data_IF_059287463924
#
_entry.id   IF_059287463924
#
_cell.length_a   1.000
_cell.length_b   1.000
_cell.length_c   1.000
_cell.angle_alpha   90.00
_cell.angle_beta   90.00
_cell.angle_gamma   90.00
#
_symmetry.space_group_name_H-M   'P 1'
#
loop_
_entity.id
_entity.type
_entity.pdbx_description
1 polymer ?
#
# COMPACT_ATOMS: atom_id res chain seq x y z
N UNK A 1 9.94 -11.38 19.33
CA UNK A 1 9.98 -11.20 17.90
C UNK A 1 11.06 -10.04 17.56
N UNK A 2 11.19 -10.31 16.32
CA UNK A 2 11.79 -9.51 16.10
C UNK A 2 11.39 -7.88 16.13
N UNK A 3 12.41 -6.89 16.47
CA UNK A 3 11.46 -5.30 16.15
C UNK A 3 11.29 -4.49 15.04
N UNK A 4 11.74 -5.09 14.13
CA UNK A 4 12.05 -4.69 12.42
C UNK A 4 11.00 -5.59 11.63
N UNK A 5 9.94 -4.33 11.23
CA UNK A 5 8.64 -5.39 10.25
C UNK A 5 8.12 -3.76 9.23
N UNK A 6 7.68 -4.50 8.27
CA UNK A 6 7.24 -3.60 6.96
C UNK A 6 5.85 -3.84 7.37
N UNK A 7 4.86 -2.92 7.03
CA UNK A 7 3.62 -2.85 6.88
C UNK A 7 3.00 -2.07 5.63
N UNK A 8 1.99 -2.49 5.30
CA UNK A 8 1.40 -1.73 3.74
C UNK A 8 0.52 -0.77 4.00
N UNK A 9 0.42 0.00 4.16
CA UNK A 9 -0.45 1.53 4.32
C UNK A 9 -1.37 1.33 2.92
N UNK A 10 -2.84 1.47 3.69
CA UNK A 10 -3.72 0.78 2.80
C UNK A 10 -4.85 2.01 3.22
N UNK A 11 -6.07 2.81 2.13
CA UNK A 11 -6.97 3.71 2.15
C UNK A 11 -6.83 5.34 1.39
N UNK A 12 -5.98 5.13 0.70
CA UNK A 12 -5.32 4.65 -0.98
C UNK A 12 -4.13 3.81 -0.01
N UNK A 13 -3.32 3.25 -0.92
CA UNK A 13 -2.48 2.39 -1.23
C UNK A 13 -1.00 3.83 -0.79
N UNK A 14 -0.41 3.37 0.03
CA UNK A 14 0.85 4.56 0.47
C UNK A 14 2.43 3.74 0.31
N UNK A 15 2.51 2.46 -0.17
CA UNK A 15 3.70 2.04 0.15
C UNK A 15 3.70 0.98 1.42
N UNK A 16 5.01 0.84 1.17
CA UNK A 16 5.18 -0.38 2.70
C UNK A 16 5.92 0.79 3.75
N UNK A 17 5.22 1.01 4.80
CA UNK A 17 6.05 1.61 6.02
C UNK A 17 6.57 0.75 6.85
N UNK A 18 8.15 1.15 7.11
CA UNK A 18 9.03 0.13 8.31
C UNK A 18 9.10 0.67 9.60
N UNK A 19 9.10 -0.43 10.07
CA UNK A 19 8.35 -0.19 11.69
C UNK A 19 9.38 -0.55 12.44
N UNK A 20 10.33 0.13 13.19
CA UNK A 20 10.97 -0.36 14.34
C UNK A 20 10.55 -0.05 15.86
N UNK A 21 10.22 -1.57 16.11
CA UNK A 21 9.02 -1.24 17.60
C UNK A 21 9.87 -1.98 18.84
N UNK A 22 9.84 -0.97 19.79
CA UNK A 22 11.10 -1.28 20.85
C UNK A 22 9.87 -1.27 22.16
N UNK A 23 8.63 -2.13 21.77
CA UNK A 23 7.74 -1.69 22.52
C UNK A 23 6.80 -0.44 23.08
N UNK A 24 6.91 0.64 23.84
CA UNK A 24 6.56 2.13 24.09
C UNK A 24 6.97 2.90 23.29
N UNK A 25 7.54 2.97 22.45
CA UNK A 25 8.28 3.88 21.41
C UNK A 25 8.76 3.26 20.34
N UNK A 26 8.35 3.65 18.79
CA UNK A 26 8.16 3.34 17.56
C UNK A 26 8.48 4.53 16.70
N UNK A 27 9.91 3.83 15.53
CA UNK A 27 10.12 4.86 14.84
C UNK A 27 9.13 4.06 13.46
N UNK A 28 9.16 5.11 12.44
CA UNK A 28 8.60 4.94 11.34
C UNK A 28 9.61 5.23 10.00
N UNK A 29 9.43 4.95 8.77
CA UNK A 29 10.12 5.32 7.43
C UNK A 29 9.22 4.91 6.05
N UNK A 30 9.03 5.47 5.27
CA UNK A 30 8.40 5.44 4.19
C UNK A 30 9.94 5.29 3.18
N UNK A 31 10.24 5.78 3.68
CA UNK A 31 11.85 5.54 2.12
C UNK A 31 12.75 5.39 2.77
N UNK A 32 12.86 4.28 4.17
CA UNK A 32 14.35 3.44 4.68
C UNK A 32 15.29 4.66 5.02
N UNK A 33 15.26 5.89 5.12
CA UNK A 33 16.46 6.50 5.62
C UNK A 33 16.40 8.10 6.24
N UNK A 34 14.72 8.73 6.06
CA UNK A 34 14.05 9.62 7.42
C UNK A 34 13.31 8.60 8.18
N UNK A 35 13.48 8.96 9.32
CA UNK A 35 12.95 7.31 10.53
C UNK A 35 11.86 9.34 11.53
N UNK A 36 10.67 8.61 11.72
CA UNK A 36 9.79 9.67 12.13
C UNK A 36 9.24 8.91 13.87
N UNK A 37 9.76 9.63 14.88
CA UNK A 37 9.07 8.43 16.11
C UNK A 37 7.83 8.91 16.42
N UNK A 38 7.49 8.10 16.81
CA UNK A 38 5.58 7.97 17.54
C UNK A 38 5.71 7.09 19.19
N UNK A 39 5.20 7.72 19.89
CA UNK A 39 5.77 7.51 22.06
C UNK A 39 3.99 7.05 22.15
N UNK A 40 4.18 6.11 22.68
CA UNK A 40 2.40 5.44 23.57
C UNK A 40 2.87 6.52 24.84
N UNK A 41 2.00 7.47 25.25
CA UNK A 41 1.80 8.13 26.33
C UNK A 41 1.55 7.57 27.56
N UNK A 42 1.99 7.58 28.52
CA UNK A 42 1.33 6.85 29.91
C UNK A 42 -0.30 6.36 30.12
N UNK A 43 -0.98 6.87 28.92
CA UNK A 43 -1.79 6.30 29.05
C UNK A 43 -2.57 5.73 28.05
N UNK A 44 -1.93 5.08 27.59
CA UNK A 44 -1.68 4.07 26.85
C UNK A 44 -2.16 4.69 25.45
N UNK A 45 -2.06 5.58 24.59
CA UNK A 45 -2.41 6.12 23.41
C UNK A 45 -0.87 6.53 22.64
N UNK A 46 -1.00 6.34 21.49
CA UNK A 46 0.30 7.00 20.85
C UNK A 46 -0.13 8.15 20.09
N UNK A 47 0.95 9.25 20.31
CA UNK A 47 1.13 10.22 19.87
C UNK A 47 2.12 10.55 18.74
N UNK A 48 2.14 11.10 18.14
CA UNK A 48 3.11 11.96 16.56
C UNK A 48 4.28 12.71 17.85
N UNK A 49 5.80 12.47 18.53
CA UNK A 49 6.38 13.46 19.05
C UNK A 49 6.63 14.82 17.94
N UNK A 50 5.98 15.51 17.90
CA UNK A 50 6.44 16.88 17.41
C UNK A 50 6.90 17.37 19.00
N UNK A 51 8.08 17.70 19.06
CA UNK A 51 9.35 18.33 20.32
C UNK A 51 8.44 19.92 20.35
N UNK A 52 7.47 20.26 20.10
CA UNK A 52 6.89 21.32 21.04
C UNK A 52 7.15 21.99 22.39
N UNK A 53 8.53 22.51 22.71
CA UNK A 53 9.10 23.18 24.03
C UNK A 53 8.54 24.27 24.14
N UNK A 54 7.30 24.21 24.22
CA UNK A 54 6.31 25.20 24.85
C UNK A 54 5.61 25.44 26.19
N UNK A 55 6.50 26.10 27.23
CA UNK A 55 6.59 25.63 28.56
C UNK A 55 5.05 26.57 28.88
N UNK A 56 4.21 25.29 29.35
CA UNK A 56 2.89 25.68 30.38
C UNK A 56 1.99 24.20 30.40
N UNK A 57 2.08 23.84 31.05
CA UNK A 57 1.40 22.47 31.57
C UNK A 57 1.21 21.16 30.58
N UNK A 58 2.27 20.57 30.69
CA UNK A 58 2.16 19.08 29.82
C UNK A 58 2.69 18.34 30.62
N UNK A 59 1.89 16.54 30.62
CA UNK A 59 2.47 15.67 31.03
C UNK A 59 3.57 15.59 30.50
N UNK A 60 4.55 15.75 31.16
CA UNK A 60 6.00 15.28 30.87
C UNK A 60 6.12 14.22 29.39
N UNK A 61 6.15 14.34 27.99
CA UNK A 61 6.90 13.58 27.18
C UNK A 61 8.18 12.87 27.56
N UNK A 62 7.72 11.75 28.38
CA UNK A 62 8.87 11.01 28.83
C UNK A 62 9.48 9.74 27.80
N UNK A 63 10.30 9.82 27.03
CA UNK A 63 10.69 8.94 26.30
C UNK A 63 10.98 7.95 27.43
N UNK A 64 10.52 6.70 27.58
CA UNK A 64 11.03 5.78 28.61
C UNK A 64 11.92 4.96 28.11
N UNK A 65 12.32 4.87 26.63
CA UNK A 65 12.73 3.38 25.84
C UNK A 65 14.05 4.47 25.43
N UNK A 66 14.27 5.93 25.29
CA UNK A 66 14.87 6.67 24.42
C UNK A 66 16.61 5.95 23.93
N UNK A 67 17.06 5.20 24.74
CA UNK A 67 18.39 4.47 24.63
C UNK A 67 18.05 3.47 23.68
N UNK A 68 17.05 2.60 23.87
CA UNK A 68 16.74 1.30 23.03
C UNK A 68 16.26 1.83 21.67
N UNK A 69 15.68 2.76 21.66
CA UNK A 69 15.34 3.26 20.53
C UNK A 69 16.47 3.44 19.22
N UNK A 70 17.23 4.64 20.26
CA UNK A 70 18.61 5.17 19.50
C UNK A 70 19.35 3.81 18.99
N UNK A 71 19.50 2.53 19.88
CA UNK A 71 20.18 1.43 19.64
C UNK A 71 19.78 1.08 18.57
N UNK A 72 18.44 0.85 19.02
CA UNK A 72 17.57 -0.20 17.30
C UNK A 72 17.67 1.16 15.90
N UNK A 73 17.85 1.79 15.84
CA UNK A 73 18.15 3.04 15.31
C UNK A 73 19.34 2.90 14.32
N UNK A 74 20.56 2.88 15.00
CA UNK A 74 21.80 3.02 14.75
C UNK A 74 22.00 1.44 14.29
N UNK A 75 21.50 0.24 14.90
CA UNK A 75 22.06 -1.01 15.13
C UNK A 75 20.79 -1.75 13.81
N UNK A 76 19.77 -1.22 13.11
CA UNK A 76 18.86 -1.83 12.29
C UNK A 76 19.61 -2.74 10.98
N UNK A 77 18.67 -3.63 10.96
CA UNK A 77 19.20 -4.40 9.54
C UNK A 77 18.68 -4.02 8.25
N UNK A 78 19.47 -4.79 7.10
CA UNK A 78 19.02 -3.34 6.04
C UNK A 78 17.38 -3.46 5.40
N UNK A 79 17.15 -1.94 5.09
CA UNK A 79 15.96 -2.16 4.64
C UNK A 79 15.80 -2.60 3.05
N UNK A 80 14.74 -3.56 2.34
CA UNK A 80 13.66 -3.49 3.45
C UNK A 80 13.09 -4.63 4.58
N UNK A 81 12.61 -4.02 5.84
CA UNK A 81 12.30 -5.39 6.85
C UNK A 81 11.26 -6.08 6.36
N UNK A 82 11.29 -7.38 6.93
CA UNK A 82 10.53 -8.25 6.31
C UNK A 82 8.81 -7.95 6.38
N UNK A 83 8.11 -8.30 5.85
CA UNK A 83 6.74 -7.48 5.77
C UNK A 83 5.70 -8.73 6.48
N UNK A 84 5.14 -8.14 7.58
CA UNK A 84 4.51 -8.91 8.55
C UNK A 84 3.19 -9.01 8.43
N UNK A 85 2.39 -8.07 8.06
CA UNK A 85 0.78 -8.06 7.65
C UNK A 85 -0.13 -9.33 7.06
N UNK A 86 -0.30 -9.92 8.04
CA UNK A 86 -0.68 -10.96 7.35
C UNK A 86 -1.96 -11.06 7.80
N UNK A 87 -3.18 -10.29 8.40
CA UNK A 87 -4.31 -10.01 8.37
C UNK A 87 -4.82 -9.29 7.24
N UNK A 88 -5.34 -9.39 6.00
CA UNK A 88 -5.64 -8.24 4.98
C UNK A 88 -7.24 -8.64 5.04
N UNK A 89 -7.58 -7.26 4.69
CA UNK A 89 -9.00 -6.82 4.70
C UNK A 89 -9.74 -7.03 3.40
N UNK A 90 -10.22 -7.29 2.37
CA UNK A 90 -10.58 -7.63 0.90
C UNK A 90 -12.17 -7.22 1.02
N UNK A 91 -12.49 -6.20 -0.21
CA UNK A 91 -13.54 -6.20 -0.70
C UNK A 91 -13.87 -6.92 -1.37
N UNK A 92 -15.07 -8.05 -1.44
CA UNK A 92 -15.37 -9.39 -2.25
C UNK A 92 -16.13 -8.97 -3.38
N UNK A 93 -16.01 -9.41 -4.31
CA UNK A 93 -16.95 -9.55 -5.94
C UNK A 93 -17.97 -10.05 -5.37
N UNK A 94 -18.91 -9.71 -6.10
CA UNK A 94 -20.22 -10.12 -5.80
C UNK A 94 -21.19 -11.84 -5.98
N UNK A 95 -20.97 -12.07 -7.07
CA UNK A 95 -21.04 -13.14 -7.72
C UNK A 95 -20.17 -14.18 -7.01
N UNK A 96 -19.33 -14.61 -6.55
CA UNK A 96 -18.33 -15.51 -6.53
C UNK A 96 -17.87 -15.41 -4.62
N UNK A 97 -18.15 -13.83 -4.41
CA UNK A 97 -17.37 -13.64 -3.23
C UNK A 97 -16.15 -14.10 -2.92
N UNK A 98 -15.07 -13.97 -4.06
CA UNK A 98 -13.75 -14.19 -3.84
C UNK A 98 -13.34 -12.37 -3.59
N UNK A 99 -11.59 -12.87 -3.07
CA UNK A 99 -10.65 -11.22 -3.07
C UNK A 99 -10.59 -10.34 -4.33
N UNK A 100 -11.62 -9.32 -4.39
CA UNK A 100 -11.73 -8.34 -5.60
C UNK A 100 -10.84 -7.07 -5.10
N UNK A 101 -10.44 -6.46 -3.91
CA UNK A 101 -9.66 -5.33 -3.64
C UNK A 101 -9.14 -4.82 -2.04
N UNK A 102 -7.79 -5.33 -2.37
CA UNK A 102 -7.25 -4.60 -0.71
C UNK A 102 -7.71 -3.42 -0.35
N UNK A 103 -8.21 -3.70 1.34
CA UNK A 103 -8.73 -2.60 1.72
C UNK A 103 -8.24 -1.98 2.85
N UNK A 104 -7.57 -2.89 3.58
CA UNK A 104 -6.46 -2.64 4.92
C UNK A 104 -5.75 -3.92 5.00
N UNK A 105 -4.93 -3.78 6.04
CA UNK A 105 -4.02 -4.77 6.47
C UNK A 105 -3.66 -4.66 8.11
N UNK A 106 -3.52 -5.81 9.03
CA UNK A 106 -3.15 -5.47 10.31
C UNK A 106 -2.22 -6.36 10.49
N UNK A 107 -0.85 -6.21 11.02
CA UNK A 107 -0.15 -7.06 11.61
C UNK A 107 -0.38 -8.57 12.82
N UNK A 108 -1.41 -7.75 13.97
CA UNK A 108 -1.74 -8.37 15.11
C UNK A 108 -3.40 -8.51 14.96
N UNK A 109 -3.74 -9.67 15.45
CA UNK A 109 -4.91 -9.86 15.61
C UNK A 109 -5.92 -8.81 16.42
N UNK A 110 -5.46 -8.73 17.64
CA UNK A 110 -6.05 -7.48 18.21
C UNK A 110 -6.11 -6.35 17.45
N UNK A 111 -5.49 -6.03 16.23
CA UNK A 111 -5.95 -5.00 15.63
C UNK A 111 -6.66 -4.71 14.69
N UNK A 112 -7.43 -6.12 14.57
CA UNK A 112 -8.37 -6.16 13.59
C UNK A 112 -9.56 -5.64 14.32
N UNK A 113 -10.18 -4.11 13.96
CA UNK A 113 -11.30 -3.84 13.74
C UNK A 113 -13.09 -3.77 12.90
N UNK A 114 -13.81 -4.05 13.74
CA UNK A 114 -15.01 -3.82 12.88
C UNK A 114 -15.69 -2.91 11.56
N UNK A 115 -15.96 -4.05 10.62
CA UNK A 115 -16.16 -3.69 9.04
C UNK A 115 -17.08 -2.44 9.18
N UNK A 116 -17.04 -1.48 8.56
CA UNK A 116 -18.12 -0.40 8.79
C UNK A 116 -18.26 0.06 6.99
N UNK A 117 -17.41 0.41 6.66
CA UNK A 117 -17.45 0.99 5.25
C UNK A 117 -16.75 0.33 3.88
N UNK A 118 -17.15 -0.64 3.53
CA UNK A 118 -16.56 -1.41 2.16
C UNK A 118 -15.60 -0.76 1.20
N UNK A 119 -16.11 0.78 1.22
CA UNK A 119 -15.79 1.40 -0.15
C UNK A 119 -13.99 1.10 -0.14
N UNK A 120 -13.59 1.05 -1.40
CA UNK A 120 -12.10 1.02 -1.95
C UNK A 120 -11.67 2.46 -2.70
N UNK A 121 -10.57 2.94 -2.20
CA UNK A 121 -10.12 4.03 -2.62
C UNK A 121 -8.64 3.69 -3.45
N UNK A 122 -8.81 4.51 -4.36
CA UNK A 122 -7.33 4.34 -5.30
C UNK A 122 -6.40 5.40 -5.31
N UNK A 123 -6.78 6.58 -4.79
CA UNK A 123 -6.31 7.84 -4.55
C UNK A 123 -6.12 8.39 -3.21
N UNK A 124 -5.45 9.30 -3.01
CA UNK A 124 -6.10 9.97 -1.68
C UNK A 124 -6.72 11.91 -2.32
N UNK A 125 -7.51 12.04 -1.32
CA UNK A 125 -8.96 12.91 -2.62
C UNK A 125 -8.18 14.23 -3.07
N UNK A 126 -6.77 14.73 -2.38
CA UNK A 126 -5.64 15.36 -3.18
C UNK A 126 -5.06 14.93 -4.85
N UNK A 127 -5.26 13.86 -4.73
CA UNK A 127 -4.44 13.36 -6.17
C UNK A 127 -5.38 13.67 -6.94
N UNK A 128 -4.99 14.01 -8.28
CA UNK A 128 -5.39 13.75 -9.14
C UNK A 128 -5.27 13.95 -10.59
N UNK A 129 -3.48 12.74 -10.45
CA UNK A 129 -2.62 13.28 -11.37
C UNK A 129 -2.77 12.07 -11.81
N UNK A 130 -3.75 10.84 -12.35
CA UNK A 130 -3.73 9.29 -12.13
C UNK A 130 -4.72 9.32 -14.13
N UNK A 131 -3.91 9.60 -15.00
CA UNK A 131 -4.46 9.34 -16.09
C UNK A 131 -4.38 7.69 -16.58
N UNK A 132 -4.95 7.24 -16.63
CA UNK A 132 -5.24 5.81 -17.76
C UNK A 132 -5.22 6.13 -19.14
N UNK A 133 -3.55 5.69 -19.80
CA UNK A 133 -3.76 5.32 -21.35
C UNK A 133 -4.72 4.66 -21.85
N UNK A 134 -5.33 3.59 -21.25
CA UNK A 134 -6.39 2.59 -22.36
C UNK A 134 -7.56 3.20 -21.80
N UNK A 135 -7.76 4.47 -21.29
CA UNK A 135 -9.34 5.08 -21.27
C UNK A 135 -8.96 6.02 -22.49
N UNK A 136 -7.80 6.64 -22.27
CA UNK A 136 -7.33 7.96 -23.24
C UNK A 136 -7.82 7.38 -24.39
N UNK A 137 -6.97 6.45 -24.80
CA UNK A 137 -7.63 6.04 -26.25
C UNK A 137 -8.87 5.63 -27.12
N UNK A 138 -9.79 5.16 -25.60
CA UNK A 138 -11.28 4.72 -25.44
C UNK A 138 -11.60 5.99 -26.04
N UNK A 139 -11.81 7.40 -24.64
CA UNK A 139 -12.45 8.65 -24.89
C UNK A 139 -11.83 9.48 -26.68
N UNK A 140 -10.87 9.28 -27.08
CA UNK A 140 -10.56 9.53 -28.36
C UNK A 140 -11.41 8.84 -29.46
N UNK A 141 -11.55 8.14 -29.65
CA UNK A 141 -12.46 7.52 -30.51
C UNK A 141 -14.20 7.50 -29.61
N UNK A 142 -14.71 8.48 -28.95
CA UNK A 142 -16.14 8.38 -28.19
C UNK A 142 -16.36 9.88 -28.68
N UNK A 143 -18.14 9.68 -28.93
CA UNK A 143 -18.89 10.56 -29.45
C UNK A 143 -19.52 11.64 -28.31
N UNK A 144 -19.07 11.08 -26.80
CA UNK A 144 -19.35 11.60 -25.75
C UNK A 144 -18.43 12.96 -25.48
N UNK A 145 -18.88 13.87 -24.86
CA UNK A 145 -18.40 15.04 -25.35
C UNK A 145 -17.92 15.52 -23.64
N UNK A 146 -18.13 14.71 -22.84
CA UNK A 146 -17.63 14.80 -21.26
C UNK A 146 -17.30 13.21 -20.81
N UNK A 147 -16.67 13.02 -20.53
CA UNK A 147 -15.97 11.58 -19.30
C UNK A 147 -15.63 12.01 -17.88
N UNK A 148 -16.05 11.33 -17.19
CA UNK A 148 -15.88 11.68 -15.63
C UNK A 148 -14.31 11.09 -15.65
N UNK A 149 -13.57 11.77 -14.54
CA UNK A 149 -12.06 11.58 -14.54
C UNK A 149 -11.71 10.20 -14.59
N UNK A 150 -10.59 9.67 -15.24
CA UNK A 150 -10.25 8.16 -15.26
C UNK A 150 -10.49 7.34 -13.42
N UNK A 151 -9.62 8.51 -12.55
CA UNK A 151 -9.81 8.13 -11.10
C UNK A 151 -11.29 7.74 -11.04
N UNK A 152 -12.38 8.60 -10.89
CA UNK A 152 -13.85 8.18 -11.04
C UNK A 152 -14.05 7.16 -11.34
N UNK A 153 -13.42 6.93 -12.41
CA UNK A 153 -14.07 5.73 -13.48
C UNK A 153 -13.70 4.27 -12.58
N UNK A 154 -11.95 4.44 -12.53
CA UNK A 154 -11.67 3.14 -11.87
C UNK A 154 -12.48 2.95 -10.55
N UNK A 155 -12.26 3.81 -9.65
CA UNK A 155 -12.98 3.55 -8.68
C UNK A 155 -14.30 2.95 -8.64
N UNK A 156 -15.39 3.47 -9.83
CA UNK A 156 -16.78 3.21 -9.57
C UNK A 156 -16.66 1.72 -10.20
N UNK A 157 -15.37 1.53 -11.22
CA UNK A 157 -15.75 -0.30 -11.62
C UNK A 157 -15.36 -1.04 -10.80
N UNK A 158 -14.40 -0.90 -9.87
CA UNK A 158 -14.04 -1.66 -8.66
C UNK A 158 -15.27 -1.94 -7.68
N UNK A 159 -15.79 -1.02 -7.19
CA UNK A 159 -16.97 -1.00 -6.09
C UNK A 159 -18.53 -1.28 -6.85
N UNK A 160 -18.20 -1.06 -8.13
CA UNK A 160 -19.43 -1.53 -8.26
C UNK A 160 -19.60 -3.25 -8.73
N UNK A 161 -18.90 -3.75 -8.26
CA UNK A 161 -18.21 -5.14 -9.04
C UNK A 161 -18.55 -5.71 -7.94
N UNK A 162 -18.49 -5.06 -6.61
CA UNK A 162 -19.12 -5.56 -4.95
C UNK A 162 -20.57 -5.48 -4.72
N UNK A 163 -21.55 -5.05 -6.01
CA UNK A 163 -22.91 -4.41 -5.58
C UNK A 163 -23.40 -5.68 -6.13
N UNK A 164 -24.72 -5.61 -5.35
CA UNK A 164 -25.47 -4.02 -5.11
C UNK A 164 -25.57 -4.45 -3.19
N UNK A 165 -24.78 -5.66 -2.38
CA UNK A 165 -24.69 -5.25 -0.91
C UNK A 165 -23.18 -5.59 -0.94
N UNK A 166 -22.37 -4.54 -0.81
CA UNK A 166 -21.15 -4.60 -0.92
C UNK A 166 -20.53 -5.20 0.32
N UNK A 167 -19.54 -6.65 0.70
CA UNK A 167 -19.03 -7.17 1.66
C UNK A 167 -17.77 -7.29 1.45
N UNK A 168 -17.29 -7.73 2.52
CA UNK A 168 -15.76 -7.11 2.61
C UNK A 168 -15.27 -8.33 4.22
N UNK A 169 -14.39 -8.82 3.91
CA UNK A 169 -13.82 -10.04 4.80
C UNK A 169 -12.82 -9.85 5.32
N UNK A 170 -12.07 -9.89 6.93
CA UNK A 170 -10.79 -10.00 6.94
C UNK A 170 -9.95 -11.65 6.29
N UNK A 171 -9.01 -12.09 6.01
CA UNK A 171 -8.21 -13.04 6.02
C UNK A 171 -7.07 -13.23 6.82
N UNK A 172 -7.19 -13.94 7.66
CA UNK A 172 -5.53 -14.13 8.01
C UNK A 172 -4.81 -15.06 6.54
N UNK A 173 -3.77 -14.91 6.46
CA UNK A 173 -2.92 -15.04 5.39
C UNK A 173 -1.72 -16.04 5.87
N UNK A 174 -1.83 -17.32 5.50
CA UNK A 174 -0.67 -19.04 5.54
C UNK A 174 0.67 -18.14 4.56
N UNK A 175 1.63 -19.28 5.36
CA UNK A 175 3.06 -18.96 4.51
C UNK A 175 2.98 -19.52 2.60
N UNK A 176 1.73 -20.72 3.05
CA UNK A 176 1.35 -20.91 1.98
C UNK A 176 0.83 -20.01 0.86
N UNK A 177 0.20 -18.77 1.17
CA UNK A 177 -0.37 -18.40 0.87
C UNK A 177 -2.10 -18.14 1.05
N UNK A 178 -2.45 -19.46 1.04
CA UNK A 178 -3.75 -19.31 1.63
C UNK A 178 -3.93 -18.13 2.43
N UNK A 179 -5.74 -17.97 2.65
CA UNK A 179 -6.31 -17.47 3.88
C UNK A 179 -7.44 -18.20 4.29
N UNK A 180 -7.34 -18.20 5.93
CA UNK A 180 -8.76 -18.39 6.91
C UNK A 180 -9.45 -17.18 6.54
N UNK A 181 -10.62 -17.45 6.14
CA UNK A 181 -11.89 -16.56 6.20
C UNK A 181 -11.81 -16.41 7.98
N UNK A 182 -11.94 -14.66 8.26
CA UNK A 182 -12.08 -14.57 9.53
C UNK A 182 -13.60 -13.06 9.57
N UNK A 183 -14.36 -12.79 10.15
CA UNK A 183 -14.96 -11.93 10.39
C UNK A 183 -14.99 -10.96 9.34
N UNK A 184 -16.00 -10.15 8.97
CA UNK A 184 -16.06 -8.82 8.06
C UNK A 184 -17.68 -8.68 8.08
N UNK A 185 -18.06 -7.66 6.95
CA UNK A 185 -19.52 -6.80 6.85
C UNK A 185 -19.84 -7.96 5.72
N UNK A 186 -21.33 -8.31 6.23
CA UNK A 186 -22.25 -8.75 5.01
C UNK A 186 -21.45 -10.07 4.63
N UNK A 187 -21.21 -10.66 5.77
CA UNK A 187 -21.09 -12.11 5.20
C UNK A 187 -22.13 -13.72 5.47
N UNK A 188 -22.12 -14.20 4.75
CA UNK A 188 -22.82 -15.54 4.79
C UNK A 188 -22.07 -16.38 5.94
N UNK A 189 -23.20 -17.15 6.33
CA UNK A 189 -22.40 -18.04 7.68
C UNK A 189 -21.31 -19.24 7.47
N UNK A 190 -21.54 -20.12 5.75
CA UNK A 190 -20.01 -20.54 5.26
C UNK A 190 -19.08 -19.55 4.83
N UNK A 191 -19.02 -18.56 5.03
CA UNK A 191 -17.72 -18.18 4.44
C UNK A 191 -17.05 -17.32 6.18
N UNK A 192 -17.20 -17.52 7.25
CA UNK A 192 -16.64 -17.05 8.42
C UNK A 192 -15.70 -18.45 8.26
N UNK A 193 -14.25 -18.81 8.53
CA UNK A 193 -13.72 -19.86 8.83
C UNK A 193 -13.41 -20.34 7.25
N UNK A 194 -13.92 -20.14 5.87
CA UNK A 194 -13.87 -20.62 4.70
C UNK A 194 -12.05 -20.35 4.65
N UNK A 195 -11.67 -21.51 4.01
CA UNK A 195 -10.30 -21.39 3.14
C UNK A 195 -10.25 -21.21 2.13
N UNK A 196 -9.42 -19.95 1.22
CA UNK A 196 -9.29 -19.77 0.02
C UNK A 196 -7.76 -20.11 -0.32
N UNK A 197 -7.78 -20.70 -1.77
CA UNK A 197 -6.18 -20.98 -2.02
C UNK A 197 -5.67 -19.81 -2.30
N UNK A 198 -4.33 -19.63 -2.39
CA UNK A 198 -3.60 -18.72 -2.89
C UNK A 198 -3.99 -18.16 -4.15
N UNK A 199 -3.98 -18.56 -5.15
CA UNK A 199 -4.54 -17.88 -6.32
C UNK A 199 -6.15 -17.00 -6.45
N UNK A 200 -6.82 -16.97 -5.65
CA UNK A 200 -8.06 -16.63 -5.15
C UNK A 200 -7.85 -15.26 -4.66
N UNK A 201 -6.61 -14.56 -4.28
CA UNK A 201 -5.32 -13.67 -3.91
C UNK A 201 -4.98 -12.93 -4.45
N UNK A 202 -5.76 -11.36 -5.11
CA UNK A 202 -5.01 -10.76 -6.25
C UNK A 202 -3.39 -10.73 -5.48
N UNK A 203 -2.48 -10.90 -6.57
CA UNK A 203 -1.00 -10.49 -6.42
C UNK A 203 -0.69 -9.22 -5.82
N UNK A 204 -1.30 -8.58 -6.48
CA UNK A 204 -1.47 -7.03 -6.15
C UNK A 204 -2.78 -6.59 -5.53
N UNK A 205 -3.26 -4.88 -6.04
CA UNK A 205 -3.38 -4.86 -4.70
C UNK A 205 -5.84 -4.83 -4.96
N UNK A 206 -5.42 -5.39 -6.53
CA UNK A 206 -6.94 -5.36 -6.85
C UNK A 206 -6.68 -6.35 -7.96
N UNK A 207 -7.69 -7.16 -7.97
CA UNK A 207 -8.32 -8.21 -9.08
C UNK A 207 -7.78 -7.62 -10.47
N UNK A 208 -6.98 -8.90 -11.49
CA UNK A 208 -6.66 -8.34 -12.88
C UNK A 208 -7.25 -9.43 -13.52
N UNK A 209 -8.08 -9.79 -13.09
CA UNK A 209 -9.70 -10.97 -13.72
C UNK A 209 -10.47 -10.06 -13.81
N UNK A 210 -10.30 -9.73 -15.16
CA UNK A 210 -12.08 -8.92 -15.73
C UNK A 210 -12.70 -9.39 -16.85
N UNK A 211 -13.79 -9.55 -17.28
CA UNK A 211 -14.33 -10.21 -18.43
C UNK A 211 -13.94 -8.78 -19.60
N UNK A 212 -14.33 -7.02 -19.31
CA UNK A 212 -13.97 -6.60 -20.40
C UNK A 212 -12.86 -5.99 -20.07
N UNK A 213 -12.40 -6.37 -21.69
CA UNK A 213 -11.18 -5.75 -21.91
C UNK A 213 -10.52 -4.44 -21.68
N UNK A 214 -11.62 -3.13 -21.77
CA UNK A 214 -11.29 -1.84 -21.23
C UNK A 214 -10.55 -1.93 -19.68
N UNK A 215 -11.63 -2.35 -18.39
CA UNK A 215 -11.57 -2.69 -17.12
C UNK A 215 -10.10 -3.49 -17.18
N UNK A 216 -9.59 -4.57 -17.68
CA UNK A 216 -8.43 -4.95 -17.57
C UNK A 216 -7.44 -3.95 -17.94
N UNK A 217 -7.29 -3.10 -19.46
CA UNK A 217 -6.72 -2.07 -19.09
C UNK A 217 -6.40 -0.79 -18.67
N UNK A 218 -7.52 -0.37 -17.91
CA UNK A 218 -7.77 0.68 -16.67
C UNK A 218 -7.06 -0.24 -15.20
N UNK A 219 -7.05 -1.29 -15.44
CA UNK A 219 -6.30 -1.73 -14.25
C UNK A 219 -4.77 -1.77 -14.56
N UNK A 220 -4.88 -2.54 -15.16
CA UNK A 220 -3.01 -2.49 -15.81
C UNK A 220 -2.22 -1.14 -15.41
N UNK A 221 -3.06 -0.45 -16.41
CA UNK A 221 -2.53 1.21 -16.17
C UNK A 221 -2.46 1.83 -14.47
N UNK A 222 -3.45 1.60 -13.52
CA UNK A 222 -3.50 1.63 -12.27
C UNK A 222 -1.97 1.24 -11.74
N UNK A 223 -1.65 -0.48 -12.15
CA UNK A 223 -0.49 -0.93 -11.25
C UNK A 223 0.26 -0.10 -12.30
N UNK A 224 0.36 -0.01 -13.52
CA UNK A 224 1.75 0.34 -13.97
C UNK A 224 1.83 2.05 -13.06
N UNK A 225 0.53 3.30 -12.94
CA UNK A 225 1.13 4.04 -12.18
C UNK A 225 1.57 4.27 -10.63
N UNK A 226 1.02 2.56 -10.02
CA UNK A 226 1.47 2.48 -8.80
C UNK A 226 3.03 1.78 -8.88
N UNK A 227 3.85 1.09 -9.81
CA UNK A 227 4.49 0.19 -10.26
C UNK A 227 5.81 0.25 -9.07
N UNK A 228 6.18 1.64 -8.71
CA UNK A 228 7.38 1.88 -8.10
C UNK A 228 7.25 1.26 -6.73
N UNK A 229 6.03 2.11 -6.10
CA UNK A 229 5.24 1.32 -4.70
C UNK A 229 5.37 0.23 -4.17
N UNK A 230 4.54 -0.39 -6.08
CA UNK A 230 4.23 -2.07 -6.08
C UNK A 230 5.52 -3.00 -5.71
N UNK A 231 6.58 -2.21 -6.44
CA UNK A 231 8.10 -3.70 -5.87
C UNK A 231 8.32 -3.26 -4.63
N UNK A 232 7.94 -2.46 -3.47
CA UNK A 232 8.38 -2.63 -2.07
C UNK A 232 7.80 -4.37 -1.80
N UNK A 233 6.28 -4.65 -2.60
CA UNK A 233 6.01 -6.12 -2.27
C UNK A 233 6.87 -7.13 -2.04
N UNK A 234 7.22 -7.71 -1.25
CA UNK A 234 8.29 -8.94 -1.09
C UNK A 234 8.06 -10.39 -1.82
N UNK A 235 6.64 -10.92 -1.98
CA UNK A 235 6.33 -11.86 -2.71
C UNK A 235 5.82 -11.64 -3.66
N UNK A 236 6.33 -11.13 -4.69
CA UNK A 236 5.70 -10.99 -5.71
C UNK A 236 6.46 -12.01 -6.91
N UNK A 237 5.87 -12.60 -7.64
CA UNK A 237 6.37 -13.69 -9.31
C UNK A 237 6.95 -12.84 -9.54
N UNK A 238 8.07 -13.28 -10.61
CA UNK A 238 8.95 -13.26 -11.14
C UNK A 238 8.17 -12.17 -12.50
N UNK A 239 7.20 -12.81 -12.98
CA UNK A 239 6.55 -12.02 -14.03
C UNK A 239 5.90 -10.91 -13.59
N UNK A 240 5.48 -10.74 -12.53
CA UNK A 240 4.88 -9.09 -12.21
C UNK A 240 5.74 -8.62 -11.62
N UNK A 241 6.98 -8.80 -10.81
CA UNK A 241 8.12 -7.87 -10.61
C UNK A 241 8.57 -7.15 -11.66
N UNK A 242 8.96 -8.23 -12.95
CA UNK A 242 9.66 -8.05 -14.10
C UNK A 242 8.61 -7.37 -15.15
N UNK A 243 7.25 -7.00 -15.17
CA UNK A 243 6.33 -5.77 -15.76
C UNK A 243 6.07 -4.85 -14.34
N UNK A 244 6.51 -4.86 -13.19
CA UNK A 244 6.13 -3.84 -12.63
C UNK A 244 8.06 -2.82 -12.45
N UNK A 245 8.76 -3.47 -12.66
CA UNK A 245 10.18 -3.01 -12.79
C UNK A 245 10.28 -2.10 -14.27
N UNK A 246 9.95 -2.41 -15.10
CA UNK A 246 9.56 -1.76 -17.08
C UNK A 246 8.54 -0.84 -16.77
N UNK A 247 7.55 -0.78 -16.14
CA UNK A 247 6.89 0.43 -15.80
C UNK A 247 6.84 1.51 -14.59
N UNK A 248 7.41 1.07 -13.69
CA UNK A 248 8.24 2.15 -12.36
C UNK A 248 9.80 2.91 -13.22
N UNK A 249 10.07 2.47 -14.14
CA UNK A 249 11.70 2.75 -14.91
C UNK A 249 11.04 4.12 -15.79
N UNK A 250 9.74 4.20 -16.13
CA UNK A 250 8.76 4.85 -17.30
C UNK A 250 8.60 5.97 -16.41
N UNK A 251 8.56 6.05 -14.86
CA UNK A 251 7.99 6.67 -13.76
C UNK A 251 9.35 7.15 -12.67
N UNK A 252 10.35 7.43 -13.38
CA UNK A 252 11.73 7.77 -12.88
C UNK A 252 11.54 8.54 -11.08
N UNK A 253 10.09 9.34 -10.84
CA UNK A 253 10.43 9.95 -10.15
C UNK A 253 10.03 9.00 -8.44
N UNK A 254 9.06 8.53 -9.08
CA UNK A 254 8.05 7.25 -7.98
C UNK A 254 8.67 6.12 -7.91
N UNK A 255 9.71 5.91 -8.94
CA UNK A 255 10.93 4.88 -8.82
C UNK A 255 12.18 5.09 -7.14
N UNK A 256 12.75 6.34 -7.78
CA UNK A 256 13.24 7.09 -6.35
C UNK A 256 12.95 6.82 -5.29
N UNK A 257 11.75 7.55 -5.39
CA UNK A 257 11.28 7.33 -3.59
C UNK A 257 11.50 6.41 -2.97
N UNK A 258 10.51 5.07 -4.13
CA UNK A 258 10.61 3.58 -3.14
C UNK A 258 12.08 2.79 -3.54
N UNK A 259 13.10 2.95 -4.42
CA UNK A 259 14.23 2.22 -4.49
C UNK A 259 14.73 1.73 -3.23
N UNK A 260 14.91 2.65 -1.99
CA UNK A 260 15.47 1.83 -0.48
C UNK A 260 14.57 0.62 -0.09
N UNK A 261 13.10 0.68 -0.40
CA UNK A 261 12.36 -0.27 -0.38
C UNK A 261 12.13 -1.95 -1.11
N UNK A 262 12.82 -1.42 -2.42
CA UNK A 262 12.69 -2.67 -3.07
C UNK A 262 13.33 -3.63 -2.76
N UNK A 263 12.78 -5.15 -2.62
CA UNK A 263 13.63 -6.27 -2.08
C UNK A 263 14.31 -7.02 -2.75
N UNK A 264 14.17 -6.89 -4.07
CA UNK A 264 14.88 -7.15 -5.08
C UNK A 264 14.16 -6.75 -6.77
N UNK A 265 15.73 -6.46 -7.28
CA UNK A 265 15.53 -5.98 -8.79
C UNK A 265 16.33 -7.19 -10.03
N UNK A 266 15.49 -6.67 -10.69
CA UNK A 266 15.83 -8.10 -12.24
C UNK A 266 16.28 -7.98 -13.11
N UNK A 267 16.22 -6.30 -13.49
CA UNK A 267 17.63 -5.44 -14.44
C UNK A 267 17.69 -4.55 -13.59
N UNK A 268 19.39 -4.06 -13.27
CA UNK A 268 19.68 -3.54 -12.61
C UNK A 268 20.22 -1.91 -13.66
N UNK A 269 20.57 -2.63 -14.63
CA UNK A 269 21.02 -1.81 -15.88
C UNK A 269 19.50 -0.73 -15.95
N UNK A 270 18.51 -1.16 -16.06
CA UNK A 270 17.48 -0.47 -16.63
C UNK A 270 17.10 0.68 -15.50
N UNK A 271 17.37 -0.06 -14.30
CA UNK A 271 16.53 0.50 -13.03
C UNK A 271 17.58 1.98 -13.27
N UNK A 272 19.08 1.48 -13.10
CA UNK A 272 20.08 2.52 -12.29
C UNK A 272 19.91 4.01 -13.97
N UNK A 273 19.62 3.68 -14.90
CA UNK A 273 19.42 4.34 -15.94
C UNK A 273 18.15 5.30 -15.38
N UNK A 274 17.10 4.28 -15.09
CA UNK A 274 15.27 5.55 -14.66
C UNK A 274 15.89 6.52 -13.26
N UNK A 275 16.90 5.67 -12.20
CA UNK A 275 16.99 6.83 -11.32
C UNK A 275 18.61 7.86 -11.54
N UNK A 276 19.01 7.44 -12.11
CA UNK A 276 19.61 8.63 -13.07
C UNK A 276 18.92 9.89 -13.78
N UNK A 277 17.69 9.38 -14.45
CA UNK A 277 16.80 10.30 -15.19
C UNK A 277 16.46 10.97 -13.66
N UNK A 278 15.61 10.24 -12.73
CA UNK A 278 15.04 10.72 -11.94
C UNK A 278 16.02 11.91 -11.32
N UNK A 279 17.18 11.88 -10.76
CA UNK A 279 17.70 12.83 -10.07
C UNK A 279 18.22 13.71 -11.02
N UNK A 280 18.41 13.84 -11.93
CA UNK A 280 18.70 15.07 -13.32
C UNK A 280 17.26 15.76 -13.33
N UNK A 281 16.12 15.06 -13.29
CA UNK A 281 14.78 16.08 -13.24
C UNK A 281 14.76 16.56 -11.99
N UNK A 282 15.54 16.12 -10.63
CA UNK A 282 15.18 16.61 -9.67
C UNK A 282 16.11 18.02 -9.52
N UNK A 283 17.21 17.87 -9.97
CA UNK A 283 18.02 19.06 -9.64
C UNK A 283 17.38 20.02 -10.98
N UNK A 284 17.06 19.86 -11.72
CA UNK A 284 16.83 21.00 -13.00
C UNK A 284 15.61 21.69 -12.05
N UNK A 285 14.36 20.83 -11.39
CA UNK A 285 13.69 21.39 -10.69
C UNK A 285 13.97 22.31 -10.05
N UNK A 286 14.70 22.00 -8.88
CA UNK A 286 15.36 22.77 -7.48
C UNK A 286 16.08 24.02 -8.44
N UNK A 287 16.89 24.04 -9.69
CA UNK A 287 17.78 25.03 -9.95
C UNK A 287 16.33 26.26 -10.52
N UNK A 288 15.52 26.03 -11.31
CA UNK A 288 14.15 26.73 -11.56
C UNK A 288 13.09 27.48 -10.64
N UNK A 289 13.25 27.05 -9.44
CA UNK A 289 13.10 27.56 -8.26
C UNK A 289 13.77 28.28 -7.04
N UNK A 290 15.20 28.31 -7.63
CA UNK A 290 15.98 29.44 -7.22
C UNK A 290 16.62 30.77 -7.68
#
# INVERSE_FOLDING_TARGET
>A
MSPYYGVRRLGPYLGVIQVIDVGDDCAYSTNGRSWRIRQQTASGRFRWAVAQISGTDTDPVRITNAAHLVEALENHPPVPFPIRDRYKLWLLHHEDRVPLAMLGTRYRAEEIEAVRDPHWHAFATADSGFISPSLQAKEATSTRRRHPSHRDQLESVINMASRPLPSAQWFERQADGSGVGLDGLRLQETETGRRLPGEDFPELLVSEHWEDTDVCGLIDDYHNWCAGSLLAHQNLSYQTRERLERAACLRPTGLLDAYPLIPEILDQDAIDVALVSAKLMNAHAGACHS
#
